data_IF_786670842433
#
_entry.id   IF_786670842433
#
_cell.length_a   1.000
_cell.length_b   1.000
_cell.length_c   1.000
_cell.angle_alpha   90.00
_cell.angle_beta   90.00
_cell.angle_gamma   90.00
#
_symmetry.space_group_name_H-M   'P 1'
#
loop_
_entity.id
_entity.type
_entity.pdbx_description
1 polymer ?
#
# COMPACT_ATOMS: atom_id res chain seq x y z
N UNK A 1 15.25 9.71 -3.10
CA UNK A 1 13.75 9.16 -2.30
C UNK A 1 14.14 7.73 -1.92
N UNK A 2 13.55 7.57 -0.99
CA UNK A 2 13.49 5.83 -0.19
C UNK A 2 11.82 5.87 0.29
N UNK A 3 11.35 4.46 0.32
CA UNK A 3 10.00 4.45 0.91
C UNK A 3 10.68 2.71 1.66
N UNK A 4 9.81 2.74 2.79
CA UNK A 4 10.13 1.77 3.63
C UNK A 4 8.44 1.42 4.28
N UNK A 5 7.84 -0.13 4.36
CA UNK A 5 7.35 -0.61 4.58
C UNK A 5 7.65 -0.40 6.35
N UNK A 6 6.80 0.36 6.69
CA UNK A 6 7.32 0.13 8.13
C UNK A 6 5.94 -0.74 9.05
N UNK A 7 5.24 -0.76 8.38
CA UNK A 7 3.80 -1.74 8.92
C UNK A 7 3.81 -2.41 7.91
N UNK A 8 3.84 -3.96 7.72
CA UNK A 8 3.32 -5.18 7.28
C UNK A 8 1.76 -5.55 7.36
N UNK A 9 1.08 -5.89 6.63
CA UNK A 9 -0.13 -6.59 6.64
C UNK A 9 0.32 -8.26 7.55
N UNK A 10 -0.79 -8.23 8.39
CA UNK A 10 -0.37 -9.37 8.72
C UNK A 10 -1.25 -10.66 8.92
N UNK A 11 -2.84 -10.15 8.82
CA UNK A 11 -3.83 -11.17 8.21
C UNK A 11 -4.67 -10.06 7.32
N UNK A 12 -5.20 -11.31 6.64
CA UNK A 12 -6.14 -10.90 5.34
C UNK A 12 -7.75 -12.11 5.49
N UNK A 13 -8.60 -11.21 5.32
CA UNK A 13 -9.40 -12.45 5.10
C UNK A 13 -9.94 -12.25 3.53
N UNK A 14 -10.47 -13.27 2.96
CA UNK A 14 -11.39 -13.60 1.62
C UNK A 14 -12.64 -12.76 1.93
N UNK A 15 -13.45 -12.32 0.92
CA UNK A 15 -14.93 -12.51 0.68
C UNK A 15 -15.59 -13.11 0.07
N UNK A 16 -14.80 -13.41 -1.28
CA UNK A 16 -15.64 -13.93 -2.75
C UNK A 16 -16.69 -12.81 -2.88
N UNK A 17 -18.02 -12.74 -3.26
CA UNK A 17 -18.99 -12.12 -3.50
C UNK A 17 -19.50 -11.56 -2.55
N UNK A 18 -19.19 -11.70 -1.61
CA UNK A 18 -19.93 -10.65 -0.21
C UNK A 18 -19.45 -9.71 0.06
N UNK A 19 -19.36 -8.43 -0.80
CA UNK A 19 -18.88 -7.31 -0.98
C UNK A 19 -18.81 -6.42 0.43
N UNK A 20 -20.12 -6.39 0.73
CA UNK A 20 -20.58 -5.86 2.01
C UNK A 20 -20.14 -6.34 3.65
N UNK A 21 -19.20 -7.59 3.23
CA UNK A 21 -18.83 -7.99 4.32
C UNK A 21 -17.04 -8.24 4.29
N UNK A 22 -16.60 -7.61 3.47
CA UNK A 22 -15.24 -7.37 3.18
C UNK A 22 -14.27 -6.58 4.86
N UNK A 23 -13.31 -7.78 4.80
CA UNK A 23 -12.63 -6.79 5.73
C UNK A 23 -11.12 -6.20 5.03
N UNK A 24 -10.89 -5.77 5.53
CA UNK A 24 -9.56 -4.40 5.07
C UNK A 24 -8.22 -5.58 6.14
N UNK A 25 -7.53 -5.78 4.88
CA UNK A 25 -5.76 -6.08 5.45
C UNK A 25 -5.22 -5.67 6.68
N UNK A 26 -4.88 -6.37 7.98
CA UNK A 26 -4.65 -6.18 9.01
C UNK A 26 -3.54 -6.61 9.89
N UNK A 27 -2.56 -5.42 10.55
CA UNK A 27 -2.84 -4.44 10.42
C UNK A 27 -2.41 -3.56 9.02
N UNK A 28 -2.82 -2.75 9.30
CA UNK A 28 -3.20 -1.51 7.62
C UNK A 28 -1.69 -1.15 7.34
N UNK A 29 -1.55 -1.14 6.01
CA UNK A 29 0.08 -1.42 5.21
C UNK A 29 0.15 -0.09 5.49
N UNK A 30 1.45 0.60 6.26
CA UNK A 30 2.01 1.82 6.14
C UNK A 30 2.96 1.71 5.69
N UNK A 31 3.39 2.80 4.60
CA UNK A 31 4.58 3.22 4.18
C UNK A 31 5.64 4.58 4.09
N UNK A 32 6.71 4.78 5.00
CA UNK A 32 7.01 5.93 4.67
C UNK A 32 8.18 6.16 4.03
N UNK A 33 7.90 7.42 3.73
CA UNK A 33 8.88 7.83 2.55
C UNK A 33 10.34 9.16 3.19
N UNK A 34 11.38 8.99 2.70
CA UNK A 34 11.98 9.16 2.91
C UNK A 34 12.66 9.93 1.95
N UNK A 35 13.13 11.56 2.31
CA UNK A 35 13.33 12.75 0.93
C UNK A 35 14.81 13.23 1.74
N UNK A 36 15.93 13.09 1.33
CA UNK A 36 16.84 13.59 1.23
C UNK A 36 18.01 14.53 0.37
N UNK A 37 18.61 15.53 0.96
CA UNK A 37 19.02 16.28 -0.20
C UNK A 37 20.54 15.35 -0.43
N UNK A 38 21.01 16.38 -1.21
CA UNK A 38 22.68 15.95 -1.33
C UNK A 38 23.55 15.92 0.06
N UNK A 39 23.45 16.44 0.64
CA UNK A 39 24.28 16.47 2.02
C UNK A 39 23.80 15.23 3.07
N UNK A 40 22.81 14.69 2.52
CA UNK A 40 22.02 13.39 3.05
C UNK A 40 20.93 13.66 4.22
N UNK A 41 20.64 15.14 4.94
CA UNK A 41 19.85 15.51 5.16
C UNK A 41 18.41 15.44 5.26
N UNK A 42 17.33 15.07 5.70
CA UNK A 42 15.85 14.65 5.81
C UNK A 42 15.08 15.81 5.04
N UNK A 43 14.56 16.07 4.17
CA UNK A 43 13.80 17.49 3.99
C UNK A 43 11.87 16.92 3.32
N UNK A 44 11.42 18.24 3.95
CA UNK A 44 9.75 18.15 3.47
C UNK A 44 9.72 18.94 2.83
N UNK A 45 9.37 18.42 1.30
CA UNK A 45 8.94 19.59 0.36
C UNK A 45 7.51 19.91 0.82
N UNK A 46 7.20 21.37 0.20
CA UNK A 46 6.12 22.16 0.45
C UNK A 46 5.00 21.51 -0.31
N UNK A 47 5.51 20.40 -1.17
CA UNK A 47 4.31 20.38 -2.57
C UNK A 47 4.14 18.63 -2.42
N UNK A 48 3.91 18.24 -0.87
CA UNK A 48 3.71 16.60 -0.48
C UNK A 48 2.30 16.03 -1.33
N UNK A 49 1.66 16.95 -0.87
CA UNK A 49 -0.05 16.79 -2.45
C UNK A 49 0.10 16.26 -3.34
N UNK A 50 1.27 16.31 -4.16
CA UNK A 50 1.34 15.67 -5.13
C UNK A 50 2.05 14.61 -5.33
N UNK A 51 2.60 13.87 -4.31
CA UNK A 51 3.00 12.96 -3.81
C UNK A 51 2.07 11.30 -3.76
N UNK A 52 1.65 10.42 -4.60
CA UNK A 52 0.79 9.53 -4.58
C UNK A 52 1.83 8.12 -4.67
N UNK A 53 0.76 7.12 -3.83
CA UNK A 53 1.07 6.13 -3.51
C UNK A 53 0.31 5.20 -3.91
N UNK A 54 0.64 4.20 -4.80
CA UNK A 54 -0.43 3.10 -5.53
C UNK A 54 0.09 1.74 -5.32
N UNK A 55 -1.10 1.08 -4.71
CA UNK A 55 -1.26 -0.64 -3.83
C UNK A 55 -1.90 -1.43 -5.59
N UNK A 56 -0.74 -1.95 -6.02
CA UNK A 56 -0.69 -3.04 -6.87
C UNK A 56 -0.51 -4.87 -6.40
N UNK A 57 -1.16 -5.67 -7.11
CA UNK A 57 -0.40 -7.40 -7.26
C UNK A 57 0.70 -7.06 -7.44
N UNK A 58 1.71 -7.35 -7.30
CA UNK A 58 3.05 -7.77 -7.51
C UNK A 58 3.03 -9.37 -7.78
N UNK A 59 2.51 -10.27 -7.18
CA UNK A 59 1.87 -11.35 -7.61
C UNK A 59 0.56 -11.94 -7.21
N UNK A 60 0.10 -13.29 -7.69
CA UNK A 60 -1.26 -13.53 -6.76
C UNK A 60 -1.38 -14.86 -7.38
N UNK A 61 -2.29 -15.81 -6.23
CA UNK A 61 -1.98 -17.29 -6.41
C UNK A 61 -2.38 -17.55 -7.76
N UNK A 62 -2.62 -19.10 -8.10
CA UNK A 62 -3.17 -19.65 -9.24
C UNK A 62 -4.60 -19.77 -8.38
N UNK A 63 -5.22 -19.32 -9.05
CA UNK A 63 -7.12 -19.51 -9.21
C UNK A 63 -7.39 -19.64 -10.95
N UNK A 64 -8.90 -20.04 -10.74
CA UNK A 64 -9.35 -20.12 -11.75
C UNK A 64 -9.86 -18.76 -12.63
N UNK A 65 -9.70 -18.75 -14.16
CA UNK A 65 -9.45 -17.82 -15.16
C UNK A 65 -10.74 -17.09 -14.44
N UNK A 66 -12.40 -17.30 -14.00
CA UNK A 66 -13.34 -16.43 -13.96
C UNK A 66 -13.16 -15.61 -13.08
N UNK A 67 -12.51 -16.29 -11.45
CA UNK A 67 -11.91 -15.44 -10.54
C UNK A 67 -10.65 -14.28 -10.44
N UNK A 68 -10.07 -14.56 -11.84
CA UNK A 68 -8.33 -13.26 -12.05
C UNK A 68 -8.99 -11.81 -11.69
N UNK A 69 -10.19 -11.16 -12.28
CA UNK A 69 -10.68 -10.00 -11.90
C UNK A 69 -11.09 -9.57 -10.99
N UNK A 70 -10.39 -8.42 -10.66
CA UNK A 70 -10.80 -7.49 -9.09
C UNK A 70 -10.19 -8.10 -7.84
N UNK A 71 -9.24 -8.30 -7.77
CA UNK A 71 -8.64 -9.03 -6.68
C UNK A 71 -8.52 -8.33 -5.58
N UNK A 72 -8.28 -7.19 -5.51
CA UNK A 72 -8.11 -6.15 -4.81
C UNK A 72 -8.88 -5.08 -5.00
N UNK A 73 -9.88 -4.72 -3.40
CA UNK A 73 -10.91 -3.68 -3.57
C UNK A 73 -10.31 -2.67 -2.24
N UNK A 74 -11.23 -1.73 -2.57
CA UNK A 74 -10.90 -0.63 -1.67
C UNK A 74 -10.40 0.91 -2.22
N UNK A 75 -9.18 1.15 -1.31
CA UNK A 75 -8.59 2.39 -1.80
C UNK A 75 -7.42 1.94 -1.84
N UNK A 76 -7.06 2.16 -2.70
CA UNK A 76 -5.76 1.49 -3.41
C UNK A 76 -4.56 2.68 -4.06
N UNK A 77 -4.92 3.41 -3.82
CA UNK A 77 -4.38 5.29 -4.17
C UNK A 77 -4.50 6.25 -3.57
N UNK A 78 -2.82 6.16 -2.55
CA UNK A 78 -3.20 7.21 -1.05
C UNK A 78 -2.27 8.44 -1.34
N UNK A 79 -2.58 9.56 -1.08
CA UNK A 79 -2.12 10.71 -0.52
C UNK A 79 -0.52 10.71 0.38
N UNK A 80 0.27 11.50 -0.15
CA UNK A 80 1.35 11.37 1.04
C UNK A 80 0.62 12.44 2.56
N UNK A 81 1.11 11.89 3.89
CA UNK A 81 0.71 12.56 4.48
C UNK A 81 2.04 12.71 5.64
N UNK A 82 2.01 14.56 6.34
CA UNK A 82 2.92 14.33 7.20
C UNK A 82 2.03 13.93 8.52
N UNK A 83 2.86 13.15 9.51
CA UNK A 83 2.62 13.07 10.71
C UNK A 83 3.92 12.85 11.95
N UNK A 84 3.23 12.73 12.76
CA UNK A 84 4.12 12.41 14.03
C UNK A 84 4.32 10.97 14.00
N UNK A 85 5.74 10.09 14.36
CA UNK A 85 5.66 8.90 14.76
C UNK A 85 5.09 9.04 15.93
N UNK A 86 5.27 7.44 16.47
CA UNK A 86 4.66 7.05 18.53
C UNK A 86 5.98 7.80 19.22
N UNK A 87 7.17 7.98 18.81
CA UNK A 87 8.30 9.39 19.23
C UNK A 87 8.68 9.91 19.09
N UNK A 88 7.43 11.07 18.66
CA UNK A 88 7.00 12.31 18.44
C UNK A 88 7.85 12.94 16.88
N UNK A 89 9.08 12.24 16.30
CA UNK A 89 9.39 12.96 14.99
C UNK A 89 8.42 12.65 13.86
N UNK A 90 8.17 13.89 13.12
CA UNK A 90 7.72 14.36 12.08
C UNK A 90 8.48 13.28 11.13
N UNK A 91 7.49 12.67 10.32
CA UNK A 91 7.46 11.91 9.19
C UNK A 91 6.56 12.18 7.59
N UNK A 92 7.11 11.74 6.63
CA UNK A 92 6.07 11.76 5.77
C UNK A 92 5.42 9.96 5.49
N UNK A 93 4.66 10.04 5.22
CA UNK A 93 3.78 8.17 5.34
C UNK A 93 2.40 8.39 4.44
N UNK A 94 2.53 7.21 4.08
CA UNK A 94 1.15 6.79 3.18
C UNK A 94 0.28 5.36 3.98
N UNK A 95 -1.02 5.46 4.31
CA UNK A 95 -1.49 4.41 4.90
C UNK A 95 -2.24 3.77 3.81
N UNK A 96 -2.84 2.67 3.85
CA UNK A 96 -3.28 2.19 3.04
C UNK A 96 -4.50 1.04 4.30
N UNK A 97 -5.52 1.76 4.74
CA UNK A 97 -6.19 1.32 5.67
C UNK A 97 -7.15 0.61 4.99
N UNK A 98 -7.69 0.72 3.64
CA UNK A 98 -9.04 0.17 3.40
C UNK A 98 -8.66 -0.80 2.13
N UNK A 99 -7.85 -1.58 2.53
CA UNK A 99 -7.84 -2.84 0.89
C UNK A 99 -8.22 -3.92 1.83
N UNK A 100 -8.72 -5.03 0.91
CA UNK A 100 -8.99 -5.85 1.05
C UNK A 100 -8.69 -6.93 -0.14
N UNK A 101 -8.76 -7.92 0.30
CA UNK A 101 -8.71 -9.06 -0.90
C UNK A 101 -9.49 -9.98 -1.35
N UNK A 102 -10.02 -10.31 -2.57
CA UNK A 102 -11.43 -10.85 -2.86
C UNK A 102 -11.26 -12.19 -2.65
N UNK A 103 -10.15 -13.39 -2.83
CA UNK A 103 -10.22 -14.75 -2.97
C UNK A 103 -8.69 -15.00 -2.43
N UNK A 104 -8.98 -16.21 -1.41
CA UNK A 104 -7.89 -16.85 -0.51
C UNK A 104 -6.82 -17.05 -1.09
N UNK A 105 -5.53 -16.99 -0.71
CA UNK A 105 -3.98 -17.49 -1.26
C UNK A 105 -2.97 -16.53 -0.79
N UNK A 106 -1.87 -17.21 -1.26
CA UNK A 106 -0.77 -15.79 -1.09
C UNK A 106 -0.78 -14.81 -2.28
N UNK A 107 -0.51 -13.74 -2.01
CA UNK A 107 -0.63 -12.67 -2.62
C UNK A 107 0.65 -11.98 -2.12
N UNK A 108 1.38 -11.12 -3.06
CA UNK A 108 2.28 -10.25 -3.23
C UNK A 108 1.57 -8.89 -3.14
N UNK A 109 1.91 -7.66 -2.41
CA UNK A 109 1.27 -6.46 -3.02
C UNK A 109 2.82 -5.32 -3.53
N UNK A 110 2.47 -4.67 -4.05
CA UNK A 110 3.35 -3.48 -4.76
C UNK A 110 3.03 -2.39 -4.12
N UNK A 111 3.92 -1.37 -3.53
CA UNK A 111 3.75 0.29 -3.23
C UNK A 111 4.46 1.20 -4.33
N UNK A 112 3.99 1.58 -5.17
CA UNK A 112 4.36 2.72 -5.92
C UNK A 112 4.09 3.60 -5.84
N UNK A 113 5.71 4.68 -5.30
CA UNK A 113 5.50 5.85 -5.63
C UNK A 113 5.34 6.62 -6.89
N UNK A 114 4.67 7.44 -6.87
CA UNK A 114 4.60 8.62 -8.18
C UNK A 114 4.41 10.36 -7.70
N UNK A 115 5.05 10.78 -9.07
CA UNK A 115 4.49 12.36 -8.29
C UNK A 115 4.08 13.27 -9.69
N UNK A 116 2.67 13.27 -9.20
CA UNK A 116 1.70 13.90 -10.24
C UNK A 116 2.40 15.60 -10.32
N UNK A 117 3.55 15.75 -11.61
CA UNK A 117 3.84 17.23 -11.87
C UNK A 117 2.68 17.56 -13.19
N UNK A 118 2.21 18.88 -13.04
CA UNK A 118 2.21 19.31 -14.07
C UNK A 118 2.86 19.14 -15.29
N UNK A 119 4.11 18.92 -15.45
CA UNK A 119 5.25 19.81 -16.13
C UNK A 119 5.63 18.06 -16.68
N UNK A 120 5.43 17.40 -18.14
CA UNK A 120 5.98 16.55 -18.64
C UNK A 120 6.23 15.30 -18.59
N UNK A 121 6.37 14.25 -19.83
CA UNK A 121 6.65 13.20 -19.54
C UNK A 121 7.24 11.77 -18.74
N UNK A 122 8.38 12.37 -18.07
CA UNK A 122 9.80 11.42 -18.48
C UNK A 122 10.21 11.67 -16.31
N UNK A 123 9.11 11.28 -15.63
CA UNK A 123 9.58 11.32 -14.40
C UNK A 123 9.72 9.77 -14.08
N UNK A 124 11.22 9.32 -13.16
CA UNK A 124 11.16 8.55 -12.89
C UNK A 124 10.28 8.10 -11.10
N UNK A 125 10.05 6.36 -11.71
CA UNK A 125 9.51 5.63 -10.52
C UNK A 125 10.10 4.96 -9.74
N UNK A 126 9.82 5.41 -8.30
CA UNK A 126 10.05 4.46 -7.37
C UNK A 126 9.75 3.03 -7.22
N UNK A 127 9.88 1.98 -6.74
CA UNK A 127 8.96 1.08 -6.38
C UNK A 127 9.44 0.07 -5.12
N UNK A 128 8.60 -0.13 -4.61
CA UNK A 128 8.98 -1.12 -3.35
C UNK A 128 8.24 -2.57 -3.44
N UNK A 129 8.54 -3.33 -2.75
CA UNK A 129 7.69 -4.74 -2.45
C UNK A 129 7.46 -4.60 -1.42
N UNK A 130 6.47 -5.46 -1.10
CA UNK A 130 5.71 -6.11 0.00
C UNK A 130 4.97 -7.24 -0.25
N UNK A 131 5.69 -8.54 1.04
CA UNK A 131 5.06 -9.27 0.66
C UNK A 131 3.82 -9.24 2.08
N UNK A 132 2.07 -9.97 1.17
CA UNK A 132 1.63 -10.15 1.67
C UNK A 132 1.68 -11.34 2.76
N UNK A 133 0.81 -11.57 3.69
CA UNK A 133 0.68 -12.71 4.42
C UNK A 133 -1.06 -13.73 3.65
N UNK A 134 -0.46 -14.84 4.06
CA UNK A 134 -1.08 -15.55 3.55
C UNK A 134 -3.11 -15.22 3.56
N UNK A 135 -3.35 -14.69 2.63
CA UNK A 135 -5.49 -14.97 2.57
C UNK A 135 -5.73 -15.82 3.22
N UNK A 136 -6.93 -16.12 4.30
CA UNK A 136 -7.55 -16.81 4.61
C UNK A 136 -8.92 -16.91 4.67
N UNK A 137 -9.47 -17.92 4.83
CA UNK A 137 -11.29 -18.47 4.78
C UNK A 137 -12.12 -17.07 6.40
N UNK A 138 -13.08 -16.87 6.03
CA UNK A 138 -12.98 -15.65 7.27
C UNK A 138 -13.57 -16.80 9.08
N UNK A 139 -13.72 -18.17 8.85
CA UNK A 139 -13.73 -18.88 9.46
C UNK A 139 -12.52 -18.92 10.88
N UNK A 140 -11.29 -17.89 10.50
CA UNK A 140 -10.05 -18.21 11.50
C UNK A 140 -10.14 -17.04 11.43
N UNK A 141 -11.09 -15.97 11.85
CA UNK A 141 -10.72 -14.53 12.55
C UNK A 141 -11.94 -14.37 13.70
N UNK A 142 -12.42 -15.81 13.90
CA UNK A 142 -13.23 -15.80 15.18
C UNK A 142 -12.08 -16.04 16.80
#
# INVERSE_FOLDING_TARGET
>A
YELEIIQQPQMAAEFGDAILSRLPITPPIIARLTIRDHAGHAIFPDDIEFMIATLSLASAPRIPANQRRDLLYGDRAVQCHRLQDPQGNAGLFFIFSDVSIRWQGQYQLKVTLSRIRYVLPSTPQLLTSVHCPSVRGPDYFC
#
